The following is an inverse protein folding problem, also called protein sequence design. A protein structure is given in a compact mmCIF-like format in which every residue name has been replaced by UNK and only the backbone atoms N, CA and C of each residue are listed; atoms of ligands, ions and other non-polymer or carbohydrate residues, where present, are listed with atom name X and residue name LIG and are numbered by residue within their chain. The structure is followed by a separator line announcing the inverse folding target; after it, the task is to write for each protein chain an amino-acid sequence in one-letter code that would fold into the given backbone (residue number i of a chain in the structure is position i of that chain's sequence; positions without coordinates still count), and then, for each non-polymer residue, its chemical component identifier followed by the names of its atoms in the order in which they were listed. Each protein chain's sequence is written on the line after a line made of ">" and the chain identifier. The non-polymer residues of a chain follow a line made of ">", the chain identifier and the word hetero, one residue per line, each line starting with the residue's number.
data_IF_141708441037
#
_entry.id   IF_141708441037
#
_cell.length_a   1.000
_cell.length_b   1.000
_cell.length_c   1.000
_cell.angle_alpha   90.00
_cell.angle_beta   90.00
_cell.angle_gamma   90.00
#
_symmetry.space_group_name_H-M   'P 1'
#
loop_
_entity.id
_entity.type
_entity.pdbx_description
1 polymer ?
#
# COMPACT_ATOMS: atom_id res chain seq x y z
N UNK A 1 14.97 -4.13 -1.39
CA UNK A 1 15.06 -3.65 -2.68
C UNK A 1 13.69 -2.71 -2.40
N UNK A 2 13.64 -1.53 -3.10
CA UNK A 2 12.33 -0.86 -2.81
C UNK A 2 10.69 -1.61 -3.90
N UNK A 3 10.18 -1.57 -3.04
CA UNK A 3 8.97 -2.01 -3.87
C UNK A 3 8.61 -0.93 -5.14
N UNK A 4 7.99 -2.60 -5.74
CA UNK A 4 7.54 -1.93 -7.12
C UNK A 4 6.39 -0.92 -7.19
N UNK A 5 6.15 0.66 -7.55
CA UNK A 5 5.01 1.43 -7.59
C UNK A 5 3.66 0.63 -8.07
N UNK A 6 4.15 -0.08 -9.57
CA UNK A 6 3.42 -1.23 -10.03
C UNK A 6 2.31 -2.14 -9.11
N UNK A 7 3.56 -2.93 -8.38
CA UNK A 7 2.73 -3.80 -7.14
C UNK A 7 1.97 -2.81 -5.86
N UNK A 8 1.77 -1.99 -5.83
CA UNK A 8 1.56 -0.61 -4.63
C UNK A 8 0.13 -0.61 -5.09
N UNK A 9 -0.11 -0.10 -6.86
CA UNK A 9 -0.78 0.17 -7.42
C UNK A 9 -2.33 -0.98 -7.48
N UNK A 10 -1.59 -2.57 -7.83
CA UNK A 10 -2.21 -3.66 -8.00
C UNK A 10 -2.81 -3.79 -6.97
N UNK A 11 -2.34 -3.75 -5.59
CA UNK A 11 -2.74 -3.71 -4.24
C UNK A 11 -3.94 -2.49 -3.86
N UNK A 12 -3.74 -1.37 -4.17
CA UNK A 12 -4.52 -0.40 -3.91
C UNK A 12 -5.91 -0.49 -4.65
N UNK A 13 -5.96 -0.67 -6.19
CA UNK A 13 -7.31 -1.39 -6.56
C UNK A 13 -7.47 -2.40 -6.42
N UNK A 14 -7.04 -3.73 -5.79
CA UNK A 14 -7.65 -4.54 -5.31
C UNK A 14 -8.18 -4.02 -4.13
N UNK A 15 -7.90 -3.63 -3.12
CA UNK A 15 -8.88 -2.98 -2.20
C UNK A 15 -9.83 -1.82 -2.22
N UNK A 16 -9.86 -0.93 -3.41
CA UNK A 16 -10.46 0.28 -3.82
C UNK A 16 -11.89 0.14 -3.04
N UNK A 17 -12.70 -0.91 -3.29
CA UNK A 17 -14.36 -0.81 -2.41
C UNK A 17 -14.00 -0.94 -0.43
N UNK A 18 -13.05 -0.99 0.19
CA UNK A 18 -13.04 -0.87 1.52
C UNK A 18 -13.01 0.23 1.93
N UNK A 19 -12.66 0.93 1.10
CA UNK A 19 -13.32 2.85 1.44
C UNK A 19 -12.02 3.83 0.67
N UNK A 20 -11.39 4.32 1.70
CA UNK A 20 -10.71 5.63 1.32
C UNK A 20 -9.34 4.96 1.17
N UNK A 21 -8.76 4.36 0.21
CA UNK A 21 -7.47 3.92 0.63
C UNK A 21 -6.76 5.12 -0.27
N UNK A 22 -5.08 4.55 0.67
CA UNK A 22 -4.05 6.01 0.30
C UNK A 22 -2.80 5.16 0.91
N UNK A 23 -2.07 4.96 -0.54
CA UNK A 23 -0.66 4.55 -0.44
C UNK A 23 0.37 5.61 -0.27
N UNK A 24 0.91 5.33 0.66
CA UNK A 24 1.97 6.80 1.02
C UNK A 24 3.43 6.06 1.17
N UNK A 25 4.55 6.46 0.40
CA UNK A 25 6.04 5.82 0.38
C UNK A 25 6.67 6.43 1.73
N UNK A 26 7.34 5.50 2.51
CA UNK A 26 7.96 6.00 3.82
C UNK A 26 9.00 4.80 3.81
N UNK A 27 10.30 5.55 4.26
CA UNK A 27 11.45 4.91 4.23
C UNK A 27 11.86 3.72 2.84
N UNK A 28 11.30 4.13 2.01
CA UNK A 28 11.56 3.36 0.68
C UNK A 28 10.49 2.25 0.72
N UNK A 29 9.84 1.69 1.28
CA UNK A 29 8.55 1.34 1.39
C UNK A 29 7.63 1.65 1.32
N UNK A 30 6.45 0.99 1.17
CA UNK A 30 4.52 1.46 1.31
C UNK A 30 4.16 1.17 2.31
N UNK A 31 3.19 2.22 3.44
CA UNK A 31 2.16 2.16 3.94
C UNK A 31 0.89 2.26 3.15
N UNK A 32 0.11 1.48 3.56
CA UNK A 32 -1.75 1.42 2.97
C UNK A 32 -2.12 1.80 4.52
N UNK A 33 -3.04 3.08 3.98
CA UNK A 33 -4.04 3.84 5.18
C UNK A 33 -5.31 2.73 3.96
N UNK A 34 -6.42 2.48 5.11
CA UNK A 34 -7.56 2.84 4.70
C UNK A 34 -8.56 3.75 5.81
N UNK A 35 -8.92 4.59 5.13
CA UNK A 35 -9.90 5.88 6.13
C UNK A 35 -9.02 6.41 7.12
N UNK A 36 -7.72 6.67 6.77
CA UNK A 36 -7.03 7.10 7.74
C UNK A 36 -6.11 6.38 8.57
N UNK A 37 -6.27 5.07 8.73
CA UNK A 37 -5.76 4.09 9.54
C UNK A 37 -4.99 3.25 8.83
N UNK A 38 -3.74 2.97 9.08
CA UNK A 38 -2.73 1.90 8.37
C UNK A 38 -3.66 0.67 8.56
N UNK A 39 -3.53 0.09 7.65
CA UNK A 39 -3.83 -1.07 7.68
C UNK A 39 -2.99 -2.43 6.59
N UNK A 40 -1.95 -1.83 6.14
CA UNK A 40 -1.40 -3.19 5.60
C UNK A 40 -0.10 -1.83 5.02
N UNK A 41 1.06 -2.80 5.50
CA UNK A 41 2.59 -2.23 4.58
C UNK A 41 3.05 -3.19 3.51
N UNK A 42 3.72 -2.78 2.64
CA UNK A 42 4.42 -3.57 1.38
C UNK A 42 6.12 -2.94 1.59
N UNK A 43 6.21 -4.22 1.86
CA UNK A 43 7.85 -4.42 1.83
C UNK A 43 8.50 -5.56 1.11
N UNK A 44 9.43 -5.25 0.36
CA UNK A 44 10.18 -6.22 -0.83
C UNK A 44 9.40 -7.17 -1.18
N UNK A 45 8.12 -6.14 -2.28
CA UNK A 45 6.97 -6.47 -3.07
C UNK A 45 5.99 -7.20 -2.69
N UNK A 46 6.01 -7.47 -1.22
CA UNK A 46 4.84 -8.47 -0.65
C UNK A 46 4.01 -7.31 0.51
N UNK A 47 2.84 -8.11 0.58
CA UNK A 47 1.46 -6.89 1.72
C UNK A 47 1.92 -7.88 3.31
N UNK A 48 1.95 -7.18 4.16
CA UNK A 48 2.04 -7.75 5.33
C UNK A 48 1.34 -6.58 6.01
#
# INVERSE_FOLDING_TARGET
>A
MASDLSFVDFIVDQVKDAGQIVSKKMFGEYAIYCNGKIVALVCDNRLF
#
